data_IF_250686850524
#
_entry.id   IF_250686850524
#
_cell.length_a   1.000
_cell.length_b   1.000
_cell.length_c   1.000
_cell.angle_alpha   90.00
_cell.angle_beta   90.00
_cell.angle_gamma   90.00
#
_symmetry.space_group_name_H-M   'P 1'
#
loop_
_entity.id
_entity.type
_entity.pdbx_description
1 polymer ?
#
# COMPACT_ATOMS: atom_id res chain seq x y z
N UNK A 1 6.24 6.37 -7.57
CA UNK A 1 5.29 6.46 -6.44
C UNK A 1 4.21 5.17 -6.67
N UNK A 2 3.53 5.18 -5.81
CA UNK A 2 1.89 4.57 -5.68
C UNK A 2 0.89 5.76 -4.66
N UNK A 3 0.02 4.97 -5.23
CA UNK A 3 -1.06 5.89 -4.68
C UNK A 3 -2.72 4.75 -4.93
N UNK A 4 -3.98 5.23 -4.12
CA UNK A 4 -4.93 4.38 -3.80
C UNK A 4 -5.27 4.92 -5.59
N UNK A 5 -6.09 3.67 -6.17
CA UNK A 5 -6.60 3.98 -7.33
C UNK A 5 -7.97 5.08 -7.68
N UNK A 6 -8.28 4.62 -6.50
CA UNK A 6 -9.38 6.20 -6.66
C UNK A 6 -9.50 6.98 -4.77
N UNK A 7 -9.89 7.82 -5.22
CA UNK A 7 -10.42 8.64 -3.97
C UNK A 7 -11.44 7.99 -3.03
N UNK A 8 -12.25 7.20 -3.17
CA UNK A 8 -12.94 6.60 -2.03
C UNK A 8 -12.61 5.01 -1.68
N UNK A 9 -11.27 5.02 -0.57
CA UNK A 9 -10.45 3.57 -0.69
C UNK A 9 -10.46 3.46 1.33
N UNK A 10 -9.46 2.07 1.44
CA UNK A 10 -9.63 1.60 2.56
C UNK A 10 -8.28 1.71 2.69
N UNK A 11 -7.10 2.21 1.88
CA UNK A 11 -5.92 2.55 2.15
C UNK A 11 -5.77 3.59 3.05
N UNK A 12 -5.77 3.23 4.69
CA UNK A 12 -5.41 4.18 5.87
C UNK A 12 -3.87 4.27 5.77
N UNK A 13 -3.76 6.11 5.78
CA UNK A 13 -2.53 6.39 5.96
C UNK A 13 -1.78 7.22 4.19
N UNK A 14 -3.07 6.58 3.37
CA UNK A 14 -2.61 7.02 2.24
C UNK A 14 -3.47 7.99 1.57
N UNK A 15 -2.80 8.93 0.33
CA UNK A 15 -4.11 9.46 0.03
C UNK A 15 -4.57 9.55 -1.90
N UNK A 16 -5.48 9.47 -2.56
CA UNK A 16 -5.31 9.45 -4.03
C UNK A 16 -5.05 10.82 -4.09
N UNK A 17 -3.54 11.31 -4.69
CA UNK A 17 -3.63 12.86 -4.87
C UNK A 17 -4.14 13.57 -6.01
N UNK A 18 -5.39 13.03 -6.74
CA UNK A 18 -5.56 13.87 -8.04
C UNK A 18 -6.97 14.44 -7.25
N UNK A 19 -7.53 13.70 -6.01
CA UNK A 19 -8.98 14.22 -5.37
C UNK A 19 -8.41 14.69 -3.87
N UNK A 20 -7.30 14.32 -3.35
CA UNK A 20 -6.98 14.56 -2.16
C UNK A 20 -6.26 16.36 -1.78
N UNK A 21 -6.40 16.96 -0.96
CA UNK A 21 -5.47 18.31 -0.55
C UNK A 21 -4.18 17.79 -0.35
N UNK A 22 -2.92 18.41 -1.26
CA UNK A 22 -1.89 17.80 -1.45
C UNK A 22 -1.15 18.63 0.22
N UNK A 23 -0.32 17.75 0.85
CA UNK A 23 0.29 18.36 2.05
C UNK A 23 1.63 19.60 1.45
N UNK A 24 1.32 20.64 1.93
CA UNK A 24 2.54 21.48 1.99
C UNK A 24 4.05 20.99 1.84
N UNK A 25 4.31 19.88 1.97
CA UNK A 25 5.17 19.40 2.13
C UNK A 25 5.79 18.46 1.05
N UNK A 26 4.86 18.20 0.00
CA UNK A 26 4.74 17.12 -1.12
C UNK A 26 4.92 17.54 -2.52
N UNK A 27 6.07 17.39 -2.83
CA UNK A 27 6.69 17.87 -4.12
C UNK A 27 6.58 16.69 -5.23
N UNK A 28 5.75 16.98 -6.25
CA UNK A 28 5.45 16.01 -7.22
C UNK A 28 7.08 16.26 -7.90
N UNK A 29 8.26 16.15 -8.27
CA UNK A 29 9.13 16.36 -8.79
C UNK A 29 9.77 15.30 -8.59
N UNK A 30 9.84 14.41 -7.34
CA UNK A 30 10.35 13.49 -6.76
C UNK A 30 9.45 12.16 -7.43
N UNK A 31 8.05 12.36 -7.40
CA UNK A 31 6.79 11.33 -7.75
C UNK A 31 7.22 11.03 -9.16
N UNK A 32 7.88 9.89 -9.76
CA UNK A 32 7.28 9.58 -11.45
C UNK A 32 5.97 9.38 -11.11
N UNK A 33 5.37 8.72 -12.07
CA UNK A 33 3.95 8.05 -12.58
C UNK A 33 3.01 7.31 -11.72
N UNK A 34 2.28 7.79 -11.20
CA UNK A 34 2.32 6.54 -9.62
C UNK A 34 1.31 5.52 -9.68
N UNK A 35 1.69 4.24 -9.53
CA UNK A 35 1.39 2.93 -9.38
C UNK A 35 -0.24 3.15 -8.75
N UNK A 36 -1.62 3.01 -9.16
CA UNK A 36 -2.87 2.89 -8.62
C UNK A 36 -2.49 1.77 -7.78
N UNK A 37 -3.09 1.66 -7.00
CA UNK A 37 -3.45 0.55 -5.96
C UNK A 37 -4.78 0.04 -5.14
N UNK A 38 -5.39 -1.31 -5.77
CA UNK A 38 -6.28 -1.27 -5.37
C UNK A 38 -6.75 -1.60 -3.65
N UNK A 39 -8.36 -1.60 -2.78
CA UNK A 39 -8.10 -1.84 -2.08
C UNK A 39 -8.03 -2.74 -1.06
N UNK A 40 -8.99 -3.75 -1.85
CA UNK A 40 -8.81 -5.06 -2.10
C UNK A 40 -7.53 -5.89 -2.06
N UNK A 41 -6.46 -5.57 -2.98
CA UNK A 41 -5.39 -6.23 -3.37
C UNK A 41 -4.56 -5.52 -2.35
N UNK A 42 -4.64 -4.58 -1.40
CA UNK A 42 -3.44 -4.35 -0.53
C UNK A 42 -3.95 -5.30 1.14
N UNK A 43 -5.32 -5.39 1.13
CA UNK A 43 -6.03 -6.36 2.12
C UNK A 43 -5.26 -7.50 2.39
N UNK A 44 -5.56 -7.96 1.02
CA UNK A 44 -5.04 -9.33 0.59
C UNK A 44 -3.58 -9.77 0.76
N UNK A 45 -2.91 -8.98 0.39
CA UNK A 45 -1.44 -8.58 0.42
C UNK A 45 -0.91 -8.56 1.84
N UNK A 46 -1.61 -7.69 2.85
CA UNK A 46 -1.60 -7.38 4.43
C UNK A 46 -1.69 -8.65 4.92
N UNK A 47 -2.97 -9.88 4.72
CA UNK A 47 -2.78 -10.78 5.28
C UNK A 47 -2.07 -11.84 4.75
N UNK A 48 -1.65 -11.44 3.58
CA UNK A 48 -0.43 -12.84 3.14
C UNK A 48 0.82 -12.80 3.56
N UNK A 49 1.55 -11.30 4.04
CA UNK A 49 2.78 -10.59 4.45
C UNK A 49 2.46 -11.13 6.08
N UNK A 50 1.74 -11.49 6.60
CA UNK A 50 1.66 -12.03 8.21
C UNK A 50 1.53 -13.39 8.44
N UNK A 51 0.71 -14.11 7.04
CA UNK A 51 0.80 -15.73 7.16
C UNK A 51 1.57 -16.39 6.61
N UNK A 52 2.63 -15.97 5.30
CA UNK A 52 3.41 -16.47 4.84
C UNK A 52 4.75 -15.74 5.20
N UNK A 53 5.00 -14.76 5.39
CA UNK A 53 6.25 -13.45 5.58
C UNK A 53 6.92 -13.49 7.32
N UNK A 54 5.36 -13.69 8.02
CA UNK A 54 5.82 -13.36 9.74
C UNK A 54 5.56 -12.02 10.06
N UNK A 55 5.42 -11.32 8.74
CA UNK A 55 5.18 -9.75 8.95
C UNK A 55 4.17 -9.50 9.19
N UNK A 56 3.69 -9.02 11.12
CA UNK A 56 2.57 -8.40 11.25
C UNK A 56 2.78 -6.77 10.77
N UNK A 57 1.99 -6.40 9.71
CA UNK A 57 1.86 -4.78 9.68
C UNK A 57 0.63 -4.67 9.08
N UNK A 58 0.56 -2.98 8.81
CA UNK A 58 -0.52 -2.58 8.49
C UNK A 58 -0.81 -2.07 7.02
N UNK A 59 -2.28 -1.69 6.96
CA UNK A 59 -2.82 -1.82 5.67
C UNK A 59 -1.82 -1.33 4.43
N UNK A 60 -1.26 -0.09 5.05
CA UNK A 60 -0.41 0.91 4.02
C UNK A 60 0.77 -0.29 3.38
N UNK A 61 1.15 -0.57 4.24
CA UNK A 61 2.21 -1.94 3.87
C UNK A 61 2.62 -3.06 2.97
N UNK A 62 1.02 -3.37 3.02
CA UNK A 62 0.33 -4.04 2.10
C UNK A 62 0.15 -3.72 0.63
N UNK A 63 -0.15 -2.51 0.48
CA UNK A 63 0.07 -1.51 -1.09
C UNK A 63 1.32 -1.37 -1.19
N UNK A 64 2.42 -1.22 -0.36
CA UNK A 64 3.45 -0.73 -0.53
C UNK A 64 4.55 -2.22 -1.27
N UNK A 65 4.03 -2.86 -0.89
CA UNK A 65 4.87 -4.62 -1.53
C UNK A 65 3.34 -5.06 -2.48
N UNK A 66 2.58 -4.88 -2.68
CA UNK A 66 1.69 -4.92 -4.12
C UNK A 66 2.67 -4.35 -4.80
N UNK A 67 2.79 -2.81 -4.83
CA UNK A 67 3.82 -1.91 -5.84
C UNK A 67 4.62 -2.32 -5.71
N UNK A 68 6.09 -2.68 -5.38
CA UNK A 68 6.84 -3.20 -5.07
C UNK A 68 6.70 -4.68 -6.04
N UNK A 69 6.52 -5.18 -6.14
CA UNK A 69 6.04 -6.90 -6.75
C UNK A 69 5.26 -6.31 -8.40
N UNK A 70 5.06 -4.85 -8.06
CA UNK A 70 4.73 -4.82 -9.76
C UNK A 70 5.76 -4.21 -10.51
N UNK A 71 6.63 -3.50 -9.83
CA UNK A 71 7.85 -3.15 -10.46
C UNK A 71 8.33 -4.12 -10.58
N UNK A 72 9.19 -4.94 -9.56
CA UNK A 72 10.04 -6.34 -9.06
C UNK A 72 9.78 -7.01 -10.90
N UNK A 73 8.05 -7.39 -10.99
CA UNK A 73 8.14 -7.87 -12.21
C UNK A 73 8.44 -7.08 -13.86
N UNK A 74 8.34 -6.35 -13.73
CA UNK A 74 9.04 -5.25 -15.31
C UNK A 74 10.88 -5.33 -14.87
N UNK A 75 11.21 -5.97 -14.10
CA UNK A 75 13.16 -5.75 -14.01
C UNK A 75 13.40 -7.15 -14.43
N UNK A 76 14.21 -7.31 -15.47
CA UNK A 76 14.97 -8.37 -15.98
C UNK A 76 15.69 -9.24 -14.61
N UNK A 77 16.96 -8.25 -13.89
CA UNK A 77 17.32 -8.17 -12.46
C UNK A 77 17.37 -6.78 -11.98
N UNK A 78 17.69 -6.72 -10.57
CA UNK A 78 17.32 -5.91 -9.19
C UNK A 78 16.97 -5.87 -8.11
N UNK A 79 17.01 -5.08 -7.50
CA UNK A 79 16.71 -5.08 -5.91
C UNK A 79 15.21 -3.91 -5.72
N UNK A 80 14.55 -4.11 -5.62
CA UNK A 80 13.61 -3.47 -5.60
C UNK A 80 13.42 -3.12 -3.41
N UNK A 81 13.62 -1.54 -3.15
CA UNK A 81 13.23 -1.61 -1.65
C UNK A 81 11.73 -1.13 -1.24
N UNK A 82 11.11 -1.36 -0.41
CA UNK A 82 9.94 -0.89 -0.42
C UNK A 82 9.75 -0.54 1.89
N UNK A 83 9.00 0.32 2.18
CA UNK A 83 8.63 0.77 3.23
C UNK A 83 7.24 0.26 3.92
N UNK A 84 7.33 -0.44 5.20
CA UNK A 84 6.14 -0.98 5.64
C UNK A 84 6.03 -0.21 7.11
N UNK A 85 5.04 0.87 7.12
CA UNK A 85 5.04 2.30 7.98
C UNK A 85 5.26 1.76 8.96
N UNK A 86 3.92 0.91 9.11
CA UNK A 86 3.70 0.59 10.90
C UNK A 86 2.80 -0.84 10.87
N UNK A 87 2.74 -1.29 11.84
CA UNK A 87 2.40 -3.03 12.87
C UNK A 87 1.00 -3.07 12.59
N UNK A 88 0.67 -4.48 12.68
CA UNK A 88 -0.43 -4.87 12.18
C UNK A 88 -1.46 -4.65 13.47
N UNK A 89 -1.22 -4.64 14.56
CA UNK A 89 -1.64 -4.52 15.84
C UNK A 89 -2.74 -3.63 15.96
N UNK A 90 -2.63 -2.13 15.58
CA UNK A 90 -3.50 -0.93 15.04
C UNK A 90 -5.03 -1.33 14.35
N UNK A 91 -4.43 -2.43 13.77
CA UNK A 91 -5.77 -2.80 12.79
C UNK A 91 -6.60 -4.08 13.16
N UNK A 92 -6.41 -4.05 14.46
CA UNK A 92 -7.29 -5.62 15.01
C UNK A 92 -8.72 -5.34 15.07
N UNK A 93 -9.19 -4.50 15.26
CA UNK A 93 -10.75 -4.31 15.02
C UNK A 93 -11.29 -3.43 13.48
N UNK A 94 -10.28 -3.67 12.75
CA UNK A 94 -11.24 -3.29 11.39
C UNK A 94 -11.44 -4.81 10.68
N UNK A 95 -12.86 -4.26 10.72
CA UNK A 95 -13.82 -6.04 10.38
C UNK A 95 -13.81 -5.99 8.49
N UNK A 96 -13.54 -5.35 8.14
CA UNK A 96 -13.01 -5.02 6.64
C UNK A 96 -11.91 -6.08 6.41
N UNK A 97 -10.96 -5.98 7.05
CA UNK A 97 -9.74 -6.59 7.12
C UNK A 97 -9.84 -8.13 6.95
N UNK A 98 -10.46 -8.16 8.20
CA UNK A 98 -10.54 -9.48 8.99
C UNK A 98 -11.64 -10.33 8.72
N UNK A 99 -13.00 -9.47 8.40
CA UNK A 99 -14.11 -10.49 8.46
C UNK A 99 -14.61 -10.32 6.65
N UNK A 100 -14.05 -9.70 5.77
CA UNK A 100 -14.14 -9.32 4.22
C UNK A 100 -13.86 -11.04 3.52
N UNK A 101 -15.23 -11.36 3.62
CA UNK A 101 -14.80 -12.06 2.23
C UNK A 101 -16.09 -12.31 1.55
#
# INVERSE_FOLDING_TARGET
SFQPDTGFHGLEGLKHMPTAIKPGIYDESFAGEPLPIETEASHEMTLRLAREEGLFVGISSGAAVVAALQVASELDEGVVVTILPDAGYKYLSDKALWEGK
#
